data_IF_461957764140
#
_entry.id   IF_461957764140
#
_cell.length_a   1.000
_cell.length_b   1.000
_cell.length_c   1.000
_cell.angle_alpha   90.00
_cell.angle_beta   90.00
_cell.angle_gamma   90.00
#
_symmetry.space_group_name_H-M   'P 1'
#
loop_
_entity.id
_entity.type
_entity.pdbx_description
1 polymer ?
#
# COMPACT_ATOMS: atom_id res chain seq x y z
N UNK A 1 -30.64 1.60 9.83
CA UNK A 1 -29.89 0.20 8.63
C UNK A 1 -28.88 1.11 9.07
N UNK A 2 -27.43 -0.36 9.56
CA UNK A 2 -26.60 -0.44 10.04
C UNK A 2 -25.77 -0.03 8.83
N UNK A 3 -24.85 1.27 9.20
CA UNK A 3 -23.38 1.73 8.91
C UNK A 3 -22.23 1.10 8.89
N UNK A 4 -21.57 1.04 7.82
CA UNK A 4 -20.23 0.19 7.68
C UNK A 4 -19.43 1.19 7.85
N UNK A 5 -17.95 1.68 8.68
CA UNK A 5 -17.43 2.47 8.63
C UNK A 5 -16.01 1.65 7.68
N UNK A 6 -15.60 2.56 7.06
CA UNK A 6 -14.60 2.10 5.76
C UNK A 6 -13.78 3.24 5.44
N UNK A 7 -12.89 3.23 4.44
CA UNK A 7 -11.72 3.90 3.79
C UNK A 7 -12.13 4.16 2.46
N UNK A 8 -12.10 5.15 1.96
CA UNK A 8 -11.55 5.42 0.65
C UNK A 8 -10.90 6.65 0.29
N UNK A 9 -10.00 6.60 -0.67
CA UNK A 9 -8.90 7.30 -1.37
C UNK A 9 -9.71 8.13 -2.55
N UNK A 10 -9.76 9.27 -2.85
CA UNK A 10 -10.37 10.01 -4.21
C UNK A 10 -9.00 10.69 -4.11
N UNK A 11 -9.47 10.99 -6.16
CA UNK A 11 -8.63 12.00 -6.75
C UNK A 11 -8.52 13.06 -6.26
N UNK A 12 -7.10 13.65 -6.04
CA UNK A 12 -6.84 15.15 -5.65
C UNK A 12 -7.81 16.60 -6.47
N UNK A 13 -8.80 15.99 -7.23
CA UNK A 13 -10.26 16.93 -7.59
C UNK A 13 -10.92 17.06 -6.25
N UNK A 14 -10.78 15.71 -6.13
CA UNK A 14 -12.23 15.29 -5.07
C UNK A 14 -13.27 14.85 -5.69
N UNK A 15 -13.13 14.43 -6.61
CA UNK A 15 -14.59 13.84 -7.48
C UNK A 15 -14.16 12.05 -7.31
N UNK A 16 -15.50 11.97 -7.64
CA UNK A 16 -15.83 10.69 -8.06
C UNK A 16 -15.35 10.46 -9.52
N UNK A 17 -14.79 9.11 -9.82
CA UNK A 17 -14.50 8.59 -11.11
C UNK A 17 -15.29 7.63 -11.77
N UNK A 18 -14.98 6.93 -12.82
CA UNK A 18 -15.82 6.56 -13.74
C UNK A 18 -16.91 7.36 -14.29
N UNK A 19 -16.86 8.59 -14.74
CA UNK A 19 -17.79 9.60 -15.68
C UNK A 19 -18.69 10.25 -14.40
N UNK A 20 -19.10 9.51 -13.36
CA UNK A 20 -19.61 10.14 -12.29
C UNK A 20 -19.57 11.70 -12.08
N UNK A 21 -18.34 11.85 -11.79
CA UNK A 21 -17.79 13.99 -11.63
C UNK A 21 -18.33 14.12 -10.24
N UNK A 22 -19.51 13.75 -9.73
CA UNK A 22 -19.80 14.29 -8.42
C UNK A 22 -18.61 14.59 -7.64
N UNK A 23 -18.82 15.72 -6.60
CA UNK A 23 -17.81 16.55 -6.00
C UNK A 23 -18.01 15.12 -4.67
N UNK A 24 -17.20 15.32 -4.32
CA UNK A 24 -16.60 14.44 -3.04
C UNK A 24 -16.41 15.51 -1.88
N UNK A 25 -17.15 15.51 -0.15
CA UNK A 25 -17.19 16.67 0.30
C UNK A 25 -17.43 15.92 2.27
N UNK A 26 -17.20 16.21 2.99
CA UNK A 26 -17.13 16.09 4.37
C UNK A 26 -18.58 16.21 5.09
N UNK A 27 -19.14 15.68 5.21
CA UNK A 27 -20.70 15.17 5.52
C UNK A 27 -21.54 15.00 4.51
N UNK A 28 -21.02 15.27 3.46
CA UNK A 28 -22.11 14.86 2.40
C UNK A 28 -22.26 13.70 2.16
N UNK A 29 -23.68 12.91 1.65
CA UNK A 29 -23.97 11.73 1.32
C UNK A 29 -23.62 11.28 -0.04
N UNK A 30 -23.65 10.75 -0.58
CA UNK A 30 -23.56 10.01 -2.05
C UNK A 30 -24.18 8.91 -2.31
N UNK A 31 -25.13 8.54 -3.17
CA UNK A 31 -25.89 7.68 -3.44
C UNK A 31 -26.24 7.04 -4.96
N UNK A 32 -26.46 6.11 -5.52
CA UNK A 32 -26.20 5.54 -6.51
C UNK A 32 -27.82 4.43 -6.33
N UNK A 33 -28.67 4.42 -7.33
CA UNK A 33 -29.86 3.60 -7.71
C UNK A 33 -29.58 2.19 -8.32
N UNK A 34 -29.86 1.40 -8.17
CA UNK A 34 -30.23 -0.22 -8.12
C UNK A 34 -29.13 -1.13 -7.32
N UNK A 35 -28.91 -2.15 -7.76
CA UNK A 35 -27.98 -3.19 -6.76
C UNK A 35 -26.60 -2.99 -6.93
N UNK A 36 -25.78 -3.29 -6.13
CA UNK A 36 -24.55 -2.58 -5.80
C UNK A 36 -23.99 -3.67 -5.44
N UNK A 37 -22.75 -3.67 -6.65
CA UNK A 37 -21.77 -4.62 -7.36
C UNK A 37 -19.98 -4.51 -6.92
N UNK A 38 -19.78 -4.79 -6.23
CA UNK A 38 -18.20 -5.22 -6.48
C UNK A 38 -17.21 -4.97 -7.54
N UNK A 39 -17.06 -3.75 -8.20
CA UNK A 39 -15.71 -3.32 -8.82
C UNK A 39 -16.90 -2.81 -9.88
N UNK A 40 -17.73 -3.09 -9.92
CA UNK A 40 -18.48 -2.53 -11.55
C UNK A 40 -19.54 -1.30 -10.69
N UNK A 41 -20.65 -1.62 -9.78
CA UNK A 41 -21.51 -0.19 -9.24
C UNK A 41 -21.79 -0.42 -7.45
N UNK A 42 -21.69 0.94 -7.61
CA UNK A 42 -21.84 1.22 -5.78
C UNK A 42 -20.61 2.08 -5.32
N UNK A 43 -21.49 2.45 -4.42
CA UNK A 43 -19.94 3.33 -3.33
C UNK A 43 -19.46 2.30 -2.71
N UNK A 44 -18.04 2.64 -3.26
CA UNK A 44 -17.11 1.81 -2.71
C UNK A 44 -16.32 2.02 -1.90
N UNK A 45 -15.62 1.34 -1.02
CA UNK A 45 -14.96 1.07 0.30
C UNK A 45 -13.87 0.50 0.34
N UNK A 46 -13.34 0.38 1.35
CA UNK A 46 -12.24 -0.61 1.81
C UNK A 46 -12.20 -0.70 3.62
N UNK A 47 -11.99 -1.93 3.69
CA UNK A 47 -12.17 -1.94 5.13
C UNK A 47 -11.11 -1.83 6.03
N UNK A 48 -10.01 -1.98 5.73
CA UNK A 48 -8.60 -1.67 6.33
C UNK A 48 -8.16 0.07 5.73
N UNK A 49 -6.89 0.83 5.86
CA UNK A 49 -6.65 1.73 5.06
C UNK A 49 -5.86 1.70 4.30
N UNK A 50 -4.61 0.40 4.53
CA UNK A 50 -3.90 -0.34 3.60
C UNK A 50 -4.69 -0.58 2.91
N UNK A 51 -5.52 -1.85 2.09
CA UNK A 51 -7.14 -1.96 1.43
C UNK A 51 -7.51 -1.23 0.61
N UNK A 52 -7.34 0.16 1.03
CA UNK A 52 -7.92 1.44 0.36
C UNK A 52 -6.47 2.00 -0.45
N UNK A 53 -5.45 2.01 0.04
CA UNK A 53 -4.59 2.29 -0.57
C UNK A 53 -4.37 1.51 -2.23
N UNK A 54 -4.47 0.27 -2.08
CA UNK A 54 -4.39 -0.28 -2.87
C UNK A 54 -5.57 -0.35 -4.69
N UNK A 55 -6.34 0.51 -3.78
CA UNK A 55 -7.32 0.80 -5.05
C UNK A 55 -7.52 3.11 -5.28
N UNK A 56 -5.85 3.30 -4.76
CA UNK A 56 -6.49 4.84 -4.20
C UNK A 56 -6.11 5.22 -5.98
N UNK A 57 -6.63 6.57 -6.68
CA UNK A 57 -6.52 6.89 -7.70
C UNK A 57 -5.95 8.43 -7.27
N UNK A 58 -5.46 9.18 -5.91
CA UNK A 58 -5.00 10.28 -5.62
C UNK A 58 -4.59 9.91 -3.88
N UNK A 59 -4.10 11.23 -3.63
CA UNK A 59 -3.74 11.24 -2.03
C UNK A 59 -5.32 11.39 -1.26
N UNK A 60 -6.36 12.06 -1.38
CA UNK A 60 -6.74 12.40 -0.66
C UNK A 60 -7.77 10.79 0.02
N UNK A 61 -7.38 11.02 1.65
CA UNK A 61 -7.88 10.37 2.27
C UNK A 61 -9.11 10.16 2.94
N UNK A 62 -9.95 9.65 2.63
CA UNK A 62 -11.44 9.93 2.86
C UNK A 62 -11.94 8.79 4.36
N UNK A 63 -12.83 9.22 5.32
CA UNK A 63 -13.14 8.48 6.21
C UNK A 63 -14.49 8.54 6.06
N UNK A 64 -15.12 6.89 5.42
CA UNK A 64 -16.63 7.14 5.13
C UNK A 64 -17.69 6.08 6.21
N UNK A 65 -18.78 6.43 5.94
CA UNK A 65 -19.66 5.34 6.57
C UNK A 65 -20.29 5.05 5.05
N UNK A 66 -20.71 3.58 4.73
CA UNK A 66 -21.47 2.91 3.93
C UNK A 66 -22.24 2.64 4.29
N UNK A 67 -24.01 2.41 3.83
CA UNK A 67 -24.76 1.25 4.00
C UNK A 67 -25.86 1.43 2.90
N UNK A 68 -27.12 0.84 2.96
CA UNK A 68 -28.20 0.71 2.40
C UNK A 68 -27.93 -1.32 1.91
N UNK A 69 -28.20 -1.35 0.78
CA UNK A 69 -27.98 -2.60 0.11
C UNK A 69 -26.11 -3.01 0.19
N UNK A 70 -25.89 -3.57 0.67
CA UNK A 70 -24.64 -3.88 0.76
C UNK A 70 -23.57 -5.02 0.04
N UNK A 71 -22.96 -5.14 -0.95
CA UNK A 71 -22.20 -6.02 -1.15
C UNK A 71 -20.80 -6.06 -0.62
N UNK A 72 -20.19 -7.47 -0.50
CA UNK A 72 -18.81 -7.08 0.74
C UNK A 72 -18.41 -8.66 -0.13
N UNK A 73 -16.80 -7.96 0.03
CA UNK A 73 -15.73 -8.78 -0.37
C UNK A 73 -14.79 -8.85 1.07
N UNK A 74 -13.32 -9.54 0.80
CA UNK A 74 -12.75 -9.48 1.82
C UNK A 74 -12.03 -8.13 2.44
N UNK A 75 -11.90 -7.51 1.56
CA UNK A 75 -10.93 -6.71 1.41
C UNK A 75 -11.67 -4.80 1.35
N UNK A 76 -12.99 -5.05 0.54
CA UNK A 76 -13.59 -4.22 0.15
C UNK A 76 -14.68 -4.23 0.39
N UNK A 77 -16.31 -3.11 0.12
CA UNK A 77 -16.92 -3.10 0.29
C UNK A 77 -17.81 -1.98 -0.42
N UNK A 78 -18.92 -1.89 -1.39
CA UNK A 78 -19.68 -0.83 -1.89
C UNK A 78 -21.57 -1.38 -1.17
N UNK A 79 -21.98 -0.21 -1.43
CA UNK A 79 -23.42 -0.21 -1.47
C UNK A 79 -24.16 1.22 -2.01
N UNK A 80 -25.36 1.15 -1.42
CA UNK A 80 -26.03 2.05 -2.42
C UNK A 80 -25.76 3.74 -1.78
N UNK A 81 -25.46 3.96 -0.39
CA UNK A 81 -25.05 4.88 0.10
C UNK A 81 -23.58 4.95 0.96
N UNK A 82 -23.12 6.37 0.68
CA UNK A 82 -21.83 6.45 1.24
C UNK A 82 -21.64 7.63 1.87
N UNK A 83 -21.25 8.24 3.10
CA UNK A 83 -21.37 9.63 3.37
C UNK A 83 -19.88 9.50 3.49
N UNK A 84 -19.04 10.61 3.47
CA UNK A 84 -17.57 10.81 3.69
C UNK A 84 -17.81 12.00 5.16
N UNK A 85 -17.14 11.27 6.30
CA UNK A 85 -17.11 11.60 7.23
C UNK A 85 -16.25 12.74 7.25
N UNK A 86 -14.84 12.56 6.89
CA UNK A 86 -13.81 13.63 6.79
C UNK A 86 -12.71 13.23 6.04
N UNK A 87 -11.77 14.35 5.42
CA UNK A 87 -10.94 13.94 4.80
C UNK A 87 -9.48 14.92 4.35
N UNK A 88 -8.90 14.22 4.81
CA UNK A 88 -7.78 14.83 4.84
C UNK A 88 -6.58 14.15 3.57
N UNK A 89 -5.81 15.46 3.06
CA UNK A 89 -4.33 15.47 2.22
C UNK A 89 -3.28 14.64 2.48
N UNK A 90 -3.64 13.31 2.27
CA UNK A 90 -2.53 12.18 2.76
C UNK A 90 -1.12 12.40 1.92
N UNK A 91 -0.66 13.51 0.93
CA UNK A 91 0.32 13.70 0.22
C UNK A 91 1.68 13.13 0.91
N UNK A 92 2.07 14.33 1.76
CA UNK A 92 3.29 13.95 2.38
C UNK A 92 3.03 12.60 3.40
N UNK A 93 2.29 12.42 3.83
CA UNK A 93 2.23 11.25 4.98
C UNK A 93 1.95 9.89 4.34
N UNK A 94 1.58 9.68 3.13
CA UNK A 94 1.86 8.55 1.99
C UNK A 94 3.20 8.43 1.68
N UNK A 95 4.37 9.85 1.52
CA UNK A 95 5.49 9.57 1.52
C UNK A 95 6.43 8.80 2.15
N UNK A 96 6.05 9.85 3.35
CA UNK A 96 6.97 9.48 4.61
C UNK A 96 6.42 7.80 5.10
N UNK A 97 5.27 7.31 5.07
CA UNK A 97 4.58 5.92 5.26
C UNK A 97 5.54 4.80 4.46
N UNK A 98 5.88 5.04 2.82
CA UNK A 98 6.43 4.58 1.96
C UNK A 98 7.85 4.32 2.26
N UNK A 99 8.63 5.57 3.02
CA UNK A 99 9.67 5.70 3.19
C UNK A 99 10.02 4.79 4.36
N UNK A 100 9.59 4.72 5.66
CA UNK A 100 9.14 3.85 6.60
C UNK A 100 9.07 2.24 6.03
N UNK A 101 8.30 1.92 5.14
CA UNK A 101 7.95 0.49 4.94
C UNK A 101 9.31 0.29 4.41
N UNK A 102 10.16 1.11 3.09
CA UNK A 102 11.36 0.67 2.67
C UNK A 102 12.37 0.64 3.64
N UNK A 103 12.42 1.45 4.81
CA UNK A 103 13.67 1.37 6.17
C UNK A 103 13.27 0.02 6.89
N UNK A 104 12.07 -0.59 6.90
CA UNK A 104 11.58 -1.67 7.81
C UNK A 104 11.93 -3.33 6.66
N UNK A 105 11.97 -2.79 5.51
CA UNK A 105 12.39 -4.10 4.15
C UNK A 105 14.34 -3.98 4.32
N UNK A 106 14.81 -2.68 4.55
CA UNK A 106 16.04 -2.90 4.18
C UNK A 106 16.73 -3.43 5.69
N UNK A 107 15.98 -3.24 6.99
CA UNK A 107 16.65 -3.66 8.23
C UNK A 107 16.17 -5.39 8.62
N UNK A 108 15.58 -5.82 7.16
CA UNK A 108 15.83 -7.58 7.12
C UNK A 108 17.05 -7.76 6.41
N UNK A 109 18.03 -7.12 5.96
CA UNK A 109 18.80 -7.48 4.89
C UNK A 109 20.50 -6.98 5.78
N UNK A 110 20.79 -8.08 6.02
CA UNK A 110 22.10 -8.22 6.95
C UNK A 110 23.15 -7.27 6.91
N UNK A 111 23.43 -6.96 5.05
CA UNK A 111 24.02 -5.69 4.61
C UNK A 111 23.41 -5.03 3.85
N UNK A 112 22.34 -4.09 4.23
CA UNK A 112 21.85 -3.07 3.05
C UNK A 112 22.42 -2.61 2.63
N UNK A 113 22.27 -2.57 1.33
CA UNK A 113 22.97 -1.30 0.01
C UNK A 113 22.74 -0.01 0.59
N UNK A 114 23.88 0.97 0.47
CA UNK A 114 24.26 2.51 0.94
C UNK A 114 23.40 2.53 -0.07
N UNK A 115 23.16 2.11 -1.57
CA UNK A 115 22.13 3.57 -2.20
C UNK A 115 20.94 3.58 -2.23
N UNK A 116 20.52 1.92 -1.36
CA UNK A 116 18.73 2.27 -1.56
C UNK A 116 18.55 2.93 -0.06
N UNK A 117 19.56 2.89 1.03
CA UNK A 117 19.55 3.69 2.37
C UNK A 117 19.64 5.25 1.81
N UNK A 118 20.41 5.92 0.89
CA UNK A 118 20.35 6.99 0.21
C UNK A 118 19.21 7.35 -0.21
N UNK A 119 18.53 6.81 -1.08
CA UNK A 119 17.40 6.44 -2.12
C UNK A 119 16.16 7.58 -1.12
N UNK A 120 16.01 6.63 -0.02
CA UNK A 120 15.34 7.08 1.19
C UNK A 120 15.22 8.37 1.50
N UNK A 121 16.88 8.57 1.99
CA UNK A 121 17.05 10.25 2.56
C UNK A 121 16.68 10.99 1.31
N UNK A 122 17.23 11.18 0.21
CA UNK A 122 16.81 11.71 -0.57
C UNK A 122 15.36 12.36 -0.84
N UNK A 123 14.36 10.75 -0.92
CA UNK A 123 13.32 10.79 -1.14
C UNK A 123 12.50 12.37 0.20
N UNK A 124 12.84 11.99 1.38
CA UNK A 124 12.72 12.61 2.86
C UNK A 124 13.03 14.09 2.56
N UNK A 125 14.08 14.25 1.97
CA UNK A 125 14.55 15.78 1.60
C UNK A 125 13.79 16.44 0.31
N UNK A 126 13.96 15.79 -0.93
CA UNK A 126 12.67 16.15 -1.77
C UNK A 126 11.42 16.60 -1.32
N UNK A 127 10.45 15.60 -0.35
CA UNK A 127 9.18 16.21 0.20
C UNK A 127 9.43 17.62 1.13
N UNK A 128 10.28 17.41 1.73
CA UNK A 128 10.97 18.67 2.63
C UNK A 128 11.08 20.12 1.72
N UNK A 129 11.33 19.84 0.15
CA UNK A 129 11.73 20.78 -0.66
C UNK A 129 12.98 21.53 -1.02
N UNK A 130 14.06 20.32 -0.09
CA UNK A 130 15.50 19.90 0.04
C UNK A 130 16.31 19.36 -0.81
N UNK A 131 15.65 19.03 -1.78
CA UNK A 131 16.10 18.04 -2.75
C UNK A 131 15.25 18.07 -4.24
N UNK A 132 16.00 18.24 -5.34
CA UNK A 132 15.68 18.29 -6.47
C UNK A 132 14.50 17.29 -7.27
N UNK A 133 14.13 17.08 -7.96
CA UNK A 133 13.60 16.20 -8.82
C UNK A 133 14.60 15.25 -9.88
N UNK A 134 15.50 15.60 -10.13
CA UNK A 134 17.09 15.22 -10.63
C UNK A 134 17.50 14.17 -9.33
N UNK A 135 18.04 15.06 -8.69
CA UNK A 135 18.56 14.77 -7.27
C UNK A 135 17.73 12.93 -6.88
N UNK A 136 16.61 13.03 -6.76
CA UNK A 136 15.43 11.76 -6.30
C UNK A 136 15.56 10.86 -7.80
N UNK A 137 15.27 11.45 -9.23
CA UNK A 137 15.55 10.56 -10.13
C UNK A 137 17.15 10.01 -10.06
N UNK A 138 18.02 10.42 -9.92
CA UNK A 138 19.61 9.45 -9.53
C UNK A 138 19.62 8.74 -8.28
N UNK A 139 18.93 8.87 -7.23
CA UNK A 139 19.18 8.41 -6.35
C UNK A 139 17.94 7.17 -6.70
N UNK A 140 17.08 7.13 -6.80
CA UNK A 140 15.95 6.02 -7.55
C UNK A 140 16.60 5.30 -8.63
N UNK A 141 17.46 5.33 -9.74
CA UNK A 141 17.89 4.80 -10.27
C UNK A 141 19.04 4.22 -9.57
N UNK A 142 19.81 4.42 -8.61
CA UNK A 142 21.11 3.96 -7.96
C UNK A 142 20.63 2.97 -7.31
N UNK A 143 19.29 3.16 -6.50
CA UNK A 143 18.79 2.18 -5.68
C UNK A 143 18.42 0.64 -6.66
N UNK A 144 17.71 1.15 -7.87
CA UNK A 144 17.13 -0.14 -8.70
C UNK A 144 17.88 -0.90 -9.14
N UNK A 145 19.31 -0.16 -9.71
CA UNK A 145 20.59 -0.60 -10.16
C UNK A 145 21.26 -1.94 -8.86
N UNK A 146 20.90 -1.02 -7.56
CA UNK A 146 21.23 -2.04 -6.50
C UNK A 146 20.59 -3.50 -6.12
N UNK A 147 19.50 -3.26 -6.61
CA UNK A 147 18.18 -4.00 -6.57
C UNK A 147 18.40 -5.45 -7.42
N UNK A 148 18.77 -4.81 -8.69
CA UNK A 148 19.22 -5.44 -9.73
C UNK A 148 20.37 -6.31 -9.40
N UNK A 149 21.65 -5.97 -8.93
CA UNK A 149 22.82 -6.41 -8.60
C UNK A 149 22.65 -7.57 -7.47
N UNK A 150 21.58 -7.28 -6.20
CA UNK A 150 21.06 -8.01 -5.47
C UNK A 150 20.33 -9.31 -6.25
N UNK A 151 19.50 -9.07 -7.06
CA UNK A 151 18.44 -10.43 -7.55
C UNK A 151 19.88 -10.80 -8.40
N UNK A 152 20.57 -10.63 -9.51
CA UNK A 152 21.40 -11.54 -9.76
C UNK A 152 22.46 -12.27 -8.59
N UNK A 153 22.85 -11.66 -7.79
CA UNK A 153 23.78 -12.47 -6.90
C UNK A 153 23.10 -13.56 -5.82
N UNK A 154 21.64 -12.98 -5.62
CA UNK A 154 20.74 -13.92 -5.60
C UNK A 154 20.48 -15.62 -6.27
N UNK A 155 19.74 -14.88 -7.69
CA UNK A 155 19.95 -15.87 -8.89
C UNK A 155 21.00 -16.96 -9.22
N UNK A 156 22.45 -16.18 -8.92
CA UNK A 156 23.59 -17.38 -9.14
C UNK A 156 23.53 -18.05 -7.74
N UNK A 157 23.75 -17.75 -6.84
CA UNK A 157 23.56 -18.51 -5.79
C UNK A 157 22.54 -19.83 -5.41
N UNK A 158 21.62 -19.39 -6.35
CA UNK A 158 20.84 -20.35 -6.40
C UNK A 158 20.57 -21.18 -7.66
N UNK A 159 21.49 -20.89 -8.56
CA UNK A 159 21.95 -21.69 -9.69
C UNK A 159 22.74 -22.74 -9.13
N UNK A 160 23.95 -21.80 -7.86
CA UNK A 160 25.16 -23.05 -7.37
C UNK A 160 24.84 -23.96 -6.78
N UNK A 161 23.83 -23.44 -5.95
CA UNK A 161 22.83 -24.32 -4.81
C UNK A 161 22.07 -25.75 -5.78
N UNK A 162 21.21 -25.18 -6.58
CA UNK A 162 20.66 -25.97 -7.72
C UNK A 162 21.83 -26.86 -8.48
N UNK A 163 22.59 -26.56 -8.79
CA UNK A 163 23.93 -27.49 -9.91
C UNK A 163 24.12 -28.04 -8.32
N UNK A 164 24.30 -27.58 -7.22
CA UNK A 164 24.84 -28.22 -6.49
C UNK A 164 23.81 -29.46 -5.40
N UNK A 165 23.06 -29.33 -5.47
CA UNK A 165 21.73 -30.25 -5.24
C UNK A 165 21.00 -31.13 -6.23
N UNK A 166 21.64 -30.58 -7.50
CA UNK A 166 21.23 -32.15 -8.54
C UNK A 166 22.40 -33.00 -8.79
N UNK A 167 23.22 -33.08 -7.44
CA UNK A 167 24.41 -33.95 -6.89
C UNK A 167 23.64 -34.72 -5.88
N UNK A 168 22.92 -34.28 -5.11
CA UNK A 168 22.25 -34.92 -4.25
C UNK A 168 20.81 -34.03 -3.70
N UNK A 169 19.79 -35.45 -4.16
CA UNK A 169 18.49 -35.90 -3.62
C UNK A 169 17.40 -34.95 -3.95
N UNK A 170 16.91 -35.30 -5.20
CA UNK A 170 15.56 -34.17 -5.08
C UNK A 170 14.61 -34.39 -4.19
N UNK A 171 14.55 -35.33 -3.39
CA UNK A 171 13.41 -35.30 -2.65
C UNK A 171 13.73 -34.43 -0.96
N UNK A 172 14.72 -34.10 -1.01
CA UNK A 172 15.48 -33.11 -0.24
C UNK A 172 15.13 -31.70 -0.60
N UNK A 173 14.99 -31.78 -1.52
CA UNK A 173 14.85 -30.31 -2.16
C UNK A 173 13.72 -29.69 -2.01
N UNK A 174 12.67 -30.66 -2.61
CA UNK A 174 11.11 -30.47 -2.36
C UNK A 174 10.90 -30.10 -1.06
N UNK A 175 11.03 -30.77 0.16
CA UNK A 175 10.69 -30.78 1.47
C UNK A 175 11.24 -28.99 2.10
N UNK A 176 12.09 -28.73 1.77
CA UNK A 176 13.32 -27.62 1.71
C UNK A 176 12.43 -26.05 1.23
N UNK A 177 11.97 -26.28 -0.01
CA UNK A 177 11.62 -25.39 -1.28
C UNK A 177 10.13 -25.03 -0.53
N UNK A 178 9.25 -26.22 -0.10
CA UNK A 178 7.86 -25.90 0.48
C UNK A 178 7.74 -25.30 1.87
N UNK A 179 8.98 -25.69 2.50
CA UNK A 179 9.59 -24.41 3.95
C UNK A 179 9.71 -23.19 3.79
N UNK A 180 10.66 -23.09 3.02
CA UNK A 180 10.94 -21.68 2.58
C UNK A 180 9.93 -20.84 1.89
N UNK A 181 8.76 -21.45 1.23
CA UNK A 181 7.53 -20.62 0.53
C UNK A 181 6.43 -20.28 1.84
N UNK A 182 6.48 -21.13 2.35
CA UNK A 182 5.61 -21.34 3.18
C UNK A 182 6.31 -20.01 4.52
N UNK A 183 7.50 -20.13 4.89
CA UNK A 183 8.11 -18.93 5.93
C UNK A 183 8.04 -17.92 5.09
N UNK A 184 7.93 -17.52 3.83
CA UNK A 184 7.94 -16.51 3.08
C UNK A 184 6.55 -15.77 2.90
N UNK A 185 5.49 -16.85 3.08
CA UNK A 185 3.99 -16.05 2.90
C UNK A 185 3.74 -15.62 4.57
N UNK A 186 4.48 -16.51 5.54
CA UNK A 186 3.96 -16.46 7.04
C UNK A 186 4.86 -14.69 7.61
N UNK A 187 6.21 -14.75 6.67
CA UNK A 187 6.58 -13.35 7.15
C UNK A 187 6.09 -12.13 6.00
N UNK A 188 5.63 -12.51 4.93
CA UNK A 188 4.45 -11.64 4.34
C UNK A 188 3.55 -10.79 4.98
N UNK A 189 2.80 -11.97 5.48
CA UNK A 189 1.66 -11.27 6.41
C UNK A 189 1.64 -10.90 7.49
N UNK A 190 2.96 -11.36 8.03
CA UNK A 190 3.06 -10.61 9.39
C UNK A 190 3.14 -9.10 8.99
N UNK A 191 4.50 -8.87 7.82
CA UNK A 191 4.44 -7.47 7.47
C UNK A 191 3.38 -6.55 7.44
N UNK A 192 2.64 -7.25 6.31
CA UNK A 192 1.52 -6.60 6.02
C UNK A 192 0.65 -6.23 7.19
N UNK A 193 0.14 -7.16 8.38
CA UNK A 193 -0.26 -6.60 9.70
C UNK A 193 0.17 -5.49 10.35
N UNK A 194 1.77 -5.48 10.51
CA UNK A 194 2.15 -4.42 11.09
C UNK A 194 2.16 -3.08 10.36
N UNK A 195 2.39 -2.91 8.97
CA UNK A 195 2.01 -2.27 7.95
C UNK A 195 0.51 -1.66 8.01
N UNK A 196 -0.16 -2.08 8.18
CA UNK A 196 -1.77 -2.04 8.13
C UNK A 196 -1.95 -0.62 9.41
N UNK A 197 -1.33 -1.50 10.44
CA UNK A 197 -1.91 -0.52 11.61
C UNK A 197 -1.02 0.72 11.93
N UNK A 198 0.30 0.91 11.89
CA UNK A 198 1.19 1.49 11.26
C UNK A 198 0.63 2.77 10.90
N UNK A 199 0.18 2.50 9.22
CA UNK A 199 -0.44 3.70 8.52
C UNK A 199 -1.96 4.42 9.00
N UNK A 200 -3.08 3.16 9.46
CA UNK A 200 -3.71 3.88 10.34
C UNK A 200 -3.98 5.00 11.81
N UNK A 201 -2.45 4.31 12.11
CA UNK A 201 -1.45 5.21 13.38
C UNK A 201 -1.76 6.82 12.89
N UNK A 202 -0.79 6.56 11.42
CA UNK A 202 -0.60 8.03 10.86
C UNK A 202 -1.28 8.70 10.86
N UNK A 203 -2.45 8.43 10.12
CA UNK A 203 -4.15 8.82 9.44
C UNK A 203 -4.83 9.46 10.42
N UNK A 204 -4.33 8.91 11.52
CA UNK A 204 -5.67 8.96 12.72
C UNK A 204 -5.16 10.38 13.62
N UNK A 205 -3.76 10.51 13.35
CA UNK A 205 -2.41 11.08 14.04
C UNK A 205 -3.18 12.84 13.29
N UNK A 206 -2.80 12.73 12.00
CA UNK A 206 -2.78 13.42 10.92
C UNK A 206 -4.11 14.44 11.47
N UNK A 207 -5.53 13.73 11.02
CA UNK A 207 -6.57 13.59 11.30
C UNK A 207 -7.02 14.66 12.45
N UNK A 208 -6.55 14.13 13.54
CA UNK A 208 -6.13 14.97 15.12
C UNK A 208 -5.48 16.43 14.99
N UNK A 209 -4.69 16.55 14.11
CA UNK A 209 -4.00 18.01 13.81
C UNK A 209 -4.84 19.22 12.91
N UNK A 210 -5.54 18.10 12.10
CA UNK A 210 -5.97 19.07 10.98
C UNK A 210 -7.41 19.60 11.83
N UNK A 211 -7.95 19.04 13.22
CA UNK A 211 -8.88 19.61 13.79
C UNK A 211 -8.52 20.77 14.54
#
# INVERSE_FOLDING_TARGET
MKRILCWHFAADDLKLGYRDGRKIQAGRILSVEGTPELCLHGMHGSRTLLNALDYANGSQICRCEVWGQVDKGSAKLCGTHRKTLWIIDGTNLLHEFACRCAEDALALADNPDSRSVRAIEVKRLWVRGLATRTELAAAWDAARDAAWDAARAAARAAAWDAARAAAWDAAWNAARDAAWAAARDAARDAAWAVQSRRLAAMVSAEHKRAK
#
